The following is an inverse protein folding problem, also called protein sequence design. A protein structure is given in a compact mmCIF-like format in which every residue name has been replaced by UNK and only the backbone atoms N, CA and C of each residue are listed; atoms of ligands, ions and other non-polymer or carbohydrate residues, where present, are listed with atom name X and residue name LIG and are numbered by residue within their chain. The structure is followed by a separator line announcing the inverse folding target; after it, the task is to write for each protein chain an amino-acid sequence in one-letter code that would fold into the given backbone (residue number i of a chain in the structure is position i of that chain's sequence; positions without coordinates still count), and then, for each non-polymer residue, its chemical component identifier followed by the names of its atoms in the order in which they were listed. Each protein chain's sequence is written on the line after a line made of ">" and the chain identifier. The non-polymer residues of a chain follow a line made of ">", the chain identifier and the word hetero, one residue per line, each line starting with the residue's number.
data_IF_735574913236
#
_entry.id   IF_735574913236
#
_cell.length_a   1.000
_cell.length_b   1.000
_cell.length_c   1.000
_cell.angle_alpha   90.00
_cell.angle_beta   90.00
_cell.angle_gamma   90.00
#
_symmetry.space_group_name_H-M   'P 1'
#
loop_
_entity.id
_entity.type
_entity.pdbx_description
1 polymer ?
#
# COMPACT_ATOMS: atom_id res chain seq x y z
N UNK A 1 -0.39 -1.31 -18.32
CA UNK A 1 0.03 -0.17 -17.54
C UNK A 1 1.40 -0.03 -17.92
N UNK A 2 2.24 -0.79 -19.06
CA UNK A 2 3.27 -0.49 -19.33
C UNK A 2 3.04 0.81 -20.55
N UNK A 3 2.50 -0.05 -21.28
CA UNK A 3 1.71 0.97 -22.76
C UNK A 3 1.53 2.80 -21.76
N UNK A 4 1.01 3.23 -20.55
CA UNK A 4 0.62 4.50 -20.21
C UNK A 4 1.81 4.95 -19.77
N UNK A 5 3.30 4.02 -18.98
CA UNK A 5 4.34 4.26 -18.10
C UNK A 5 3.57 4.44 -16.63
N UNK A 6 3.25 3.73 -16.60
CA UNK A 6 2.37 3.89 -15.03
C UNK A 6 3.60 2.53 -14.26
N UNK A 7 4.17 3.11 -13.22
CA UNK A 7 5.27 2.53 -12.31
C UNK A 7 4.60 2.16 -10.99
N UNK A 8 3.56 2.81 -10.31
CA UNK A 8 3.25 2.69 -9.22
C UNK A 8 1.71 2.54 -8.70
N UNK A 9 1.04 1.18 -8.93
CA UNK A 9 0.11 0.65 -8.02
C UNK A 9 -0.35 1.28 -6.78
N UNK A 10 -1.69 1.55 -6.89
CA UNK A 10 -2.08 1.64 -4.74
C UNK A 10 -3.24 0.67 -4.59
N UNK A 11 -2.82 -0.04 -3.74
CA UNK A 11 -4.14 -1.11 -3.69
C UNK A 11 -4.62 -0.60 -2.22
N UNK A 12 -5.88 -1.06 -2.84
CA UNK A 12 -7.42 -0.30 -1.71
C UNK A 12 -8.17 -1.07 -1.85
N UNK A 13 -7.97 -2.56 -2.12
CA UNK A 13 -9.34 -3.49 -2.56
C UNK A 13 -9.09 -4.35 -1.10
N UNK A 14 -10.52 -5.56 -1.03
CA UNK A 14 -10.91 -5.97 0.35
C UNK A 14 -9.57 -7.05 0.67
N UNK A 15 -9.33 -7.72 1.67
CA UNK A 15 -8.21 -7.95 1.81
C UNK A 15 -8.30 -9.43 0.97
N UNK A 16 -9.21 -10.04 0.57
CA UNK A 16 -9.42 -11.58 0.31
C UNK A 16 -9.01 -11.76 -1.59
N UNK A 17 -8.94 -10.24 -2.02
CA UNK A 17 -8.64 -10.04 -3.78
C UNK A 17 -7.53 -9.48 -3.51
N UNK A 18 -6.67 -9.08 -2.35
CA UNK A 18 -5.47 -8.22 -2.59
C UNK A 18 -4.46 -8.78 -3.16
N UNK A 19 -4.47 -10.06 -2.98
CA UNK A 19 -2.61 -10.68 -3.66
C UNK A 19 -3.04 -10.76 -5.36
N UNK A 20 -3.93 -11.38 -5.65
CA UNK A 20 -5.15 -11.30 -6.72
C UNK A 20 -5.18 -10.34 -8.14
N UNK A 21 -5.07 -8.98 -7.21
CA UNK A 21 -4.92 -7.32 -7.68
C UNK A 21 -3.30 -7.36 -7.84
N UNK A 22 -2.82 -7.39 -6.58
CA UNK A 22 -1.17 -7.07 -6.97
C UNK A 22 -0.39 -8.03 -8.09
N UNK A 23 -0.83 -9.77 -8.01
CA UNK A 23 -0.34 -10.11 -8.93
C UNK A 23 -0.34 -9.47 -10.35
N UNK A 24 -1.80 -9.34 -10.51
CA UNK A 24 -2.20 -8.72 -11.98
C UNK A 24 -1.47 -6.99 -12.16
N UNK A 25 -1.13 -6.41 -10.88
CA UNK A 25 -0.64 -5.00 -11.66
C UNK A 25 0.94 -4.92 -11.58
N UNK A 26 1.88 -6.26 -10.79
CA UNK A 26 2.95 -6.82 -11.18
C UNK A 26 2.72 -7.75 -12.71
N UNK A 27 2.13 -8.23 -13.13
CA UNK A 27 1.95 -8.75 -14.90
C UNK A 27 1.58 -7.55 -15.67
N UNK A 28 0.93 -6.49 -15.19
CA UNK A 28 0.88 -5.26 -15.98
C UNK A 28 1.92 -4.72 -16.39
N UNK A 29 2.90 -4.77 -15.71
CA UNK A 29 4.10 -4.10 -15.55
C UNK A 29 4.91 -2.74 -14.02
N UNK A 30 3.88 -2.93 -13.15
CA UNK A 30 3.98 -2.26 -11.89
C UNK A 30 5.43 -2.82 -11.52
N UNK A 31 5.94 -1.71 -10.87
CA UNK A 31 7.60 -2.01 -10.19
C UNK A 31 6.78 -1.65 -8.88
N UNK A 32 6.04 -0.89 -8.17
CA UNK A 32 5.83 -0.40 -7.09
C UNK A 32 4.37 -0.63 -6.86
N UNK A 33 4.25 -1.08 -5.37
CA UNK A 33 3.00 -1.52 -4.79
C UNK A 33 2.82 -0.20 -3.30
N UNK A 34 2.18 0.72 -3.73
CA UNK A 34 1.50 1.25 -1.99
C UNK A 34 0.21 0.43 -1.84
N UNK A 35 0.42 -0.39 -0.60
CA UNK A 35 -0.28 -1.18 -0.43
C UNK A 35 -0.75 -0.34 1.57
N UNK A 36 -2.19 -0.04 1.15
CA UNK A 36 -3.34 0.02 2.03
C UNK A 36 -4.07 -0.69 2.67
N UNK A 37 -3.94 -2.17 1.88
CA UNK A 37 -4.62 -3.20 2.88
C UNK A 37 -4.18 -3.57 4.08
N UNK A 38 -4.72 -3.86 5.05
CA UNK A 38 -4.13 -4.62 6.48
C UNK A 38 -3.21 -6.07 6.02
N UNK A 39 -3.18 -5.97 4.84
CA UNK A 39 -2.80 -7.43 4.59
C UNK A 39 -1.42 -7.57 4.01
N UNK A 40 -0.37 -8.51 4.86
CA UNK A 40 0.71 -8.60 4.15
C UNK A 40 0.88 -9.25 2.42
N UNK A 41 0.89 -8.66 1.54
CA UNK A 41 0.87 -9.12 0.02
C UNK A 41 2.48 -9.75 -0.32
N UNK A 42 2.51 -10.95 -1.01
CA UNK A 42 4.19 -11.48 -1.49
C UNK A 42 4.43 -11.27 -2.83
N UNK A 43 5.78 -10.80 -2.97
CA UNK A 43 5.82 -10.14 -4.52
C UNK A 43 7.17 -10.45 -4.59
N UNK A 44 7.28 -11.00 -5.47
CA UNK A 44 9.15 -10.69 -6.14
C UNK A 44 10.12 -9.96 -5.76
N UNK A 45 11.80 -9.85 -5.33
CA UNK A 45 12.59 -9.05 -4.61
C UNK A 45 12.58 -7.83 -5.47
N UNK A 46 12.48 -7.96 -6.97
CA UNK A 46 12.13 -6.70 -7.73
C UNK A 46 11.31 -5.90 -7.53
N UNK A 47 10.28 -5.70 -6.39
CA UNK A 47 8.58 -5.16 -6.88
C UNK A 47 9.46 -4.10 -5.08
N UNK A 48 9.14 -3.15 -5.39
CA UNK A 48 9.03 -1.99 -4.12
C UNK A 48 7.51 -2.06 -3.99
N UNK A 49 7.60 -2.48 -2.29
CA UNK A 49 6.44 -2.83 -1.58
C UNK A 49 6.25 -1.53 -0.27
N UNK A 50 5.60 -0.27 -0.50
CA UNK A 50 5.50 0.49 0.78
C UNK A 50 3.88 0.22 1.37
N UNK A 51 3.71 -0.52 2.60
CA UNK A 51 2.78 -0.59 3.71
C UNK A 51 2.44 0.52 4.85
N UNK A 52 1.06 0.88 4.27
CA UNK A 52 0.51 2.40 5.09
C UNK A 52 -0.44 1.47 5.84
N UNK A 53 -0.34 1.90 7.36
CA UNK A 53 -1.28 1.51 8.42
C UNK A 53 -1.84 3.22 8.94
N UNK A 54 -2.77 2.90 8.61
CA UNK A 54 -3.76 4.17 9.37
C UNK A 54 -4.13 3.86 10.41
N UNK A 55 -3.94 2.95 11.46
CA UNK A 55 -3.99 3.27 12.73
C UNK A 55 -2.66 3.72 13.30
N UNK A 56 -1.53 3.85 12.73
CA UNK A 56 -0.22 4.38 13.07
C UNK A 56 -0.48 5.99 12.73
N UNK A 57 -1.06 6.26 11.85
CA UNK A 57 -0.71 7.57 11.57
C UNK A 57 -2.00 8.23 12.42
N UNK A 58 -3.17 7.07 13.13
CA UNK A 58 -4.54 7.73 13.93
C UNK A 58 -3.36 7.94 15.07
N UNK A 59 -2.84 6.78 15.76
CA UNK A 59 -2.10 7.01 16.65
C UNK A 59 -1.11 8.25 17.32
N UNK A 60 -0.45 8.57 15.40
CA UNK A 60 0.19 9.80 15.76
C UNK A 60 -0.19 11.35 16.04
N UNK A 61 -1.77 11.03 15.47
CA UNK A 61 -2.53 12.43 15.97
C UNK A 61 -3.12 12.43 16.95
N UNK A 62 -3.51 11.48 17.60
CA UNK A 62 -3.69 11.63 19.27
C UNK A 62 -2.55 11.77 19.91
N UNK A 63 -1.35 11.67 19.60
CA UNK A 63 -0.33 11.97 20.49
C UNK A 63 -0.01 12.85 20.31
N UNK A 64 -0.23 13.43 18.97
CA UNK A 64 0.01 15.16 19.03
C UNK A 64 -1.38 16.28 19.70
N UNK A 65 -2.50 15.82 19.43
CA UNK A 65 -3.16 16.15 20.15
C UNK A 65 -3.26 16.29 21.84
N UNK A 66 -2.65 15.40 22.28
CA UNK A 66 -2.35 15.44 23.88
C UNK A 66 -1.07 15.78 23.94
N UNK A 67 -0.64 16.67 23.39
CA UNK A 67 1.22 17.40 23.34
C UNK A 67 0.25 18.53 23.45
N UNK A 68 -0.70 19.43 22.58
CA UNK A 68 -0.94 20.89 22.49
C UNK A 68 -1.90 21.47 23.46
N UNK A 69 -2.39 20.45 24.12
CA UNK A 69 -3.03 20.59 25.15
C UNK A 69 -2.58 21.12 26.53
N UNK A 70 -1.02 20.79 26.47
CA UNK A 70 -0.09 21.50 27.77
C UNK A 70 0.47 22.75 26.96
#
# INVERSE_FOLDING_TARGET
>A
MKEYDVHIGVLTVPIEIAQQITDTMIAGGIKAVWNFTPFRIRVPENIVVQNTSLYAHLAVMFNRLNFNEH
#
